data_IF_132586743340
#
_entry.id   IF_132586743340
#
_cell.length_a   1.000
_cell.length_b   1.000
_cell.length_c   1.000
_cell.angle_alpha   90.00
_cell.angle_beta   90.00
_cell.angle_gamma   90.00
#
_symmetry.space_group_name_H-M   'P 1'
#
loop_
_entity.id
_entity.type
_entity.pdbx_description
1 polymer ?
#
# COMPACT_ATOMS: atom_id res chain seq x y z
N UNK A 1 -17.67 -15.05 5.65
CA UNK A 1 -18.77 -14.53 5.83
C UNK A 1 -19.74 -15.10 5.02
N UNK A 2 -21.39 -15.40 4.94
CA UNK A 2 -22.62 -15.97 3.98
C UNK A 2 -22.38 -14.96 3.14
N UNK A 3 -22.94 -15.68 1.77
CA UNK A 3 -23.31 -15.33 0.56
C UNK A 3 -24.25 -14.20 0.29
N UNK A 4 -25.21 -13.99 1.36
CA UNK A 4 -26.38 -12.85 1.85
C UNK A 4 -25.52 -11.76 2.48
N UNK A 5 -24.51 -11.50 2.89
CA UNK A 5 -23.59 -10.57 3.48
C UNK A 5 -22.64 -10.07 2.60
N UNK A 6 -22.54 -10.90 1.94
CA UNK A 6 -21.46 -10.40 0.66
C UNK A 6 -22.33 -9.89 -0.52
N UNK A 7 -23.62 -9.89 -0.91
CA UNK A 7 -24.20 -9.15 -1.25
C UNK A 7 -25.07 -7.74 -0.98
N UNK A 8 -24.97 -8.11 0.31
CA UNK A 8 -25.66 -6.42 1.18
C UNK A 8 -24.01 -5.97 0.94
N UNK A 9 -23.02 -5.98 1.11
CA UNK A 9 -21.97 -5.46 0.57
C UNK A 9 -21.88 -4.98 -0.65
N UNK A 10 -21.83 -5.15 -1.69
CA UNK A 10 -22.03 -5.14 -3.15
C UNK A 10 -23.14 -4.21 -3.32
N UNK A 11 -24.21 -4.43 -2.51
CA UNK A 11 -25.31 -3.21 -2.79
C UNK A 11 -25.11 -2.01 -2.08
N UNK A 12 -24.23 -2.04 -1.35
CA UNK A 12 -23.51 -0.82 -0.88
C UNK A 12 -22.94 -0.32 -1.55
N UNK A 13 -21.82 -1.08 -2.13
CA UNK A 13 -20.69 -0.39 -3.29
C UNK A 13 -22.06 0.39 -3.91
N UNK A 14 -22.28 -0.35 -4.91
CA UNK A 14 -23.55 -0.09 -5.85
C UNK A 14 -24.16 1.71 -5.67
N UNK A 15 -24.97 1.78 -4.42
CA UNK A 15 -25.57 2.86 -4.10
C UNK A 15 -24.50 4.29 -4.01
N UNK A 16 -22.88 3.82 -4.18
CA UNK A 16 -22.18 4.87 -4.57
C UNK A 16 -21.40 4.97 -5.56
N UNK A 17 -21.51 4.22 -6.56
CA UNK A 17 -20.84 3.26 -7.58
C UNK A 17 -21.71 3.43 -8.66
N UNK A 18 -22.49 4.03 -9.46
CA UNK A 18 -23.20 3.93 -10.03
C UNK A 18 -23.36 2.89 -10.95
N UNK A 19 -22.11 2.72 -11.87
CA UNK A 19 -21.61 1.25 -12.79
C UNK A 19 -21.19 0.33 -12.23
N UNK A 20 -21.12 -0.12 -10.75
CA UNK A 20 -20.55 -0.92 -10.42
C UNK A 20 -21.78 -2.23 -10.71
N UNK A 21 -21.43 -2.83 -11.95
CA UNK A 21 -22.64 -3.97 -11.74
C UNK A 21 -22.81 -5.24 -10.90
N UNK A 22 -23.59 -5.92 -10.46
CA UNK A 22 -23.40 -6.95 -9.63
C UNK A 22 -24.11 -8.41 -10.27
N UNK A 23 -23.67 -9.24 -10.34
CA UNK A 23 -23.64 -10.20 -11.41
C UNK A 23 -23.42 -11.64 -10.97
N UNK A 24 -23.99 -12.65 -10.58
CA UNK A 24 -24.29 -13.71 -9.93
C UNK A 24 -22.79 -14.55 -10.26
N UNK A 25 -22.14 -14.84 -10.84
CA UNK A 25 -20.68 -14.66 -10.75
C UNK A 25 -19.69 -14.18 -9.90
N UNK A 26 -20.18 -12.74 -10.07
CA UNK A 26 -19.24 -12.40 -9.55
C UNK A 26 -19.26 -12.02 -7.84
N UNK A 27 -21.17 -12.10 -7.78
CA UNK A 27 -20.64 -12.41 -6.01
C UNK A 27 -20.05 -13.67 -5.43
N UNK A 28 -20.21 -15.15 -6.47
CA UNK A 28 -20.13 -16.31 -5.90
C UNK A 28 -18.26 -15.94 -5.60
N UNK A 29 -17.69 -15.22 -6.51
CA UNK A 29 -16.04 -14.96 -6.53
C UNK A 29 -15.73 -14.56 -5.00
N UNK A 30 -16.92 -13.43 -4.73
CA UNK A 30 -16.07 -12.57 -3.67
C UNK A 30 -16.47 -13.16 -2.20
N UNK A 31 -17.80 -14.22 -2.42
CA UNK A 31 -17.95 -15.39 -1.01
C UNK A 31 -17.18 -16.13 -1.11
N UNK A 32 -16.61 -16.35 -2.69
CA UNK A 32 -15.09 -17.66 -1.93
C UNK A 32 -14.04 -16.69 -1.43
N UNK A 33 -13.56 -15.25 -1.98
CA UNK A 33 -12.69 -14.96 -1.56
C UNK A 33 -12.88 -14.40 0.07
N UNK A 34 -13.74 -13.82 0.58
CA UNK A 34 -14.02 -13.40 1.68
C UNK A 34 -15.31 -14.22 2.78
N UNK A 35 -14.84 -15.88 2.53
CA UNK A 35 -15.15 -17.26 3.20
C UNK A 35 -14.53 -17.24 4.58
N UNK A 36 -13.50 -16.11 4.61
CA UNK A 36 -12.42 -16.35 6.21
C UNK A 36 -12.82 -14.94 6.64
N UNK A 37 -13.71 -14.11 6.29
CA UNK A 37 -13.47 -12.92 6.71
C UNK A 37 -15.21 -12.69 7.60
N UNK A 38 -15.05 -11.74 8.50
CA UNK A 38 -16.36 -11.62 9.32
C UNK A 38 -16.76 -9.85 8.55
N UNK A 39 -17.84 -10.17 8.05
CA UNK A 39 -19.01 -9.14 7.88
C UNK A 39 -18.76 -7.98 8.31
N UNK A 40 -18.57 -7.28 9.80
CA UNK A 40 -18.59 -6.27 10.32
C UNK A 40 -17.04 -5.73 9.68
N UNK A 41 -16.07 -6.93 9.69
CA UNK A 41 -14.49 -6.08 9.81
C UNK A 41 -14.67 -5.83 7.85
N UNK A 42 -15.45 -6.53 7.04
CA UNK A 42 -15.98 -6.18 5.77
C UNK A 42 -16.31 -4.62 6.18
N UNK A 43 -17.47 -4.48 6.25
CA UNK A 43 -18.17 -2.97 6.12
C UNK A 43 -16.86 -2.42 6.59
N UNK A 44 -16.56 -2.06 8.00
CA UNK A 44 -15.30 -1.31 8.32
C UNK A 44 -14.06 -0.83 6.81
N UNK A 45 -14.02 -1.92 6.98
CA UNK A 45 -12.87 -1.57 5.86
C UNK A 45 -13.12 -0.82 4.31
N UNK A 46 -14.60 -1.77 3.43
CA UNK A 46 -14.71 -0.80 2.58
C UNK A 46 -15.80 0.68 2.84
N UNK A 47 -16.15 0.79 4.24
CA UNK A 47 -16.39 2.79 4.52
C UNK A 47 -14.84 3.28 4.88
N UNK A 48 -13.83 2.78 5.10
CA UNK A 48 -12.13 3.19 4.81
C UNK A 48 -12.35 3.57 3.39
N UNK A 49 -12.18 2.55 2.59
CA UNK A 49 -11.90 2.71 1.09
C UNK A 49 -12.83 3.09 0.48
N UNK A 50 -13.60 3.88 0.65
CA UNK A 50 -14.64 4.66 -0.31
C UNK A 50 -14.43 5.69 0.58
N UNK A 51 -13.89 6.27 1.48
CA UNK A 51 -13.11 7.34 2.17
C UNK A 51 -11.71 8.27 1.22
N UNK A 52 -11.20 6.84 1.08
CA UNK A 52 -10.12 7.36 0.20
C UNK A 52 -10.23 7.55 -1.13
N UNK A 53 -10.96 6.52 -1.80
CA UNK A 53 -10.73 6.52 -3.26
C UNK A 53 -12.07 6.24 -4.11
N UNK A 54 -12.21 7.48 -5.15
CA UNK A 54 -13.47 7.40 -5.57
C UNK A 54 -13.96 6.41 -6.62
N UNK A 55 -12.99 5.38 -6.89
CA UNK A 55 -13.65 4.19 -7.44
C UNK A 55 -13.82 3.09 -6.70
N UNK A 56 -14.49 2.50 -7.79
CA UNK A 56 -15.18 1.02 -7.34
C UNK A 56 -14.21 0.51 -6.41
N UNK A 57 -14.28 -0.22 -5.28
CA UNK A 57 -13.18 -1.31 -4.68
C UNK A 57 -13.24 -2.54 -5.68
N UNK A 58 -12.42 -3.50 -5.82
CA UNK A 58 -12.57 -4.97 -5.61
C UNK A 58 -12.88 -5.65 -4.51
N UNK A 59 -13.21 -7.16 -4.58
CA UNK A 59 -12.88 -8.23 -2.90
C UNK A 59 -11.64 -7.68 -2.40
N UNK A 60 -10.82 -7.62 -3.10
CA UNK A 60 -9.46 -7.66 -2.58
C UNK A 60 -8.64 -5.87 -1.66
N UNK A 61 -9.87 -5.36 -2.71
CA UNK A 61 -9.01 -4.09 -1.38
C UNK A 61 -10.07 -3.72 0.23
N UNK A 62 -11.14 -5.01 0.08
CA UNK A 62 -11.96 -4.97 1.26
C UNK A 62 -11.28 -6.02 2.21
N UNK A 63 -10.67 -6.84 1.63
CA UNK A 63 -10.02 -8.30 2.13
C UNK A 63 -8.95 -7.20 2.57
N UNK A 64 -8.74 -6.37 3.87
CA UNK A 64 -8.01 -5.37 4.19
C UNK A 64 -6.49 -6.00 4.24
N UNK A 65 -5.45 -6.47 3.30
CA UNK A 65 -3.84 -6.49 3.89
C UNK A 65 -3.62 -5.77 4.88
N UNK A 66 -3.85 -6.30 5.90
CA UNK A 66 -3.16 -5.82 7.75
C UNK A 66 -1.62 -5.64 7.16
N UNK A 67 -1.21 -3.94 7.29
CA UNK A 67 0.11 -3.98 6.70
C UNK A 67 1.12 -4.62 7.48
N UNK A 68 0.65 -5.27 8.92
CA UNK A 68 1.28 -5.95 9.47
C UNK A 68 1.04 -7.45 9.30
N UNK A 69 0.95 -8.02 8.33
CA UNK A 69 0.73 -9.30 7.67
C UNK A 69 1.91 -9.24 7.03
N UNK A 70 2.24 -8.23 5.81
CA UNK A 70 2.85 -7.91 4.38
C UNK A 70 3.94 -7.44 4.73
N UNK A 71 4.28 -6.58 5.90
CA UNK A 71 5.63 -5.81 6.06
C UNK A 71 6.08 -5.98 7.41
N UNK A 72 7.10 -7.01 7.39
CA UNK A 72 8.01 -6.68 8.96
C UNK A 72 8.77 -5.71 8.92
N UNK A 73 8.24 -5.04 9.95
CA UNK A 73 8.65 -4.07 10.41
C UNK A 73 9.46 -3.36 11.64
N UNK A 74 9.34 -5.27 12.11
CA UNK A 74 10.88 -5.47 13.17
C UNK A 74 12.08 -6.05 12.11
N UNK A 75 11.46 -6.64 11.03
CA UNK A 75 13.12 -7.16 10.43
C UNK A 75 13.66 -5.73 9.12
N UNK A 76 12.40 -5.09 8.79
CA UNK A 76 12.86 -3.53 8.22
C UNK A 76 13.61 -2.34 9.04
N UNK A 77 13.24 -2.23 10.19
CA UNK A 77 13.81 -1.67 11.08
C UNK A 77 15.65 -2.37 11.57
N UNK A 78 15.18 -3.81 11.70
CA UNK A 78 16.61 -3.77 12.03
C UNK A 78 17.80 -3.81 10.26
N UNK A 79 17.56 -4.02 9.30
CA UNK A 79 17.64 -4.37 8.18
C UNK A 79 18.28 -2.88 7.76
N UNK A 80 17.39 -1.51 8.00
CA UNK A 80 18.03 -0.36 8.13
C UNK A 80 18.83 0.05 9.02
N UNK A 81 19.01 -0.55 10.45
CA UNK A 81 19.88 -0.08 11.41
C UNK A 81 20.98 -1.19 11.00
N UNK A 82 21.72 -2.00 10.24
CA UNK A 82 22.34 -2.55 9.87
C UNK A 82 23.26 -1.59 8.44
N UNK A 83 22.23 -1.02 7.61
CA UNK A 83 22.73 -0.63 6.22
C UNK A 83 23.60 0.94 6.99
N UNK A 84 22.45 1.49 7.75
CA UNK A 84 23.40 2.93 8.53
C UNK A 84 24.48 2.58 8.95
N UNK A 85 24.50 1.42 9.89
CA UNK A 85 25.89 1.38 10.67
C UNK A 85 27.44 1.02 9.52
N UNK A 86 27.06 0.31 8.36
CA UNK A 86 27.94 0.24 6.81
C UNK A 86 28.02 1.79 6.42
N UNK A 87 27.17 2.59 6.19
CA UNK A 87 27.15 3.84 5.91
C UNK A 87 28.34 4.79 6.79
N UNK A 88 27.95 4.40 8.11
CA UNK A 88 28.69 5.29 9.19
C UNK A 88 30.59 4.77 8.79
N UNK A 89 30.72 3.42 8.84
CA UNK A 89 31.69 3.07 8.82
C UNK A 89 32.68 3.66 7.25
N UNK A 90 31.90 3.77 6.33
CA UNK A 90 32.78 4.52 4.81
C UNK A 90 32.53 5.54 5.42
N UNK A 91 32.05 6.48 6.19
CA UNK A 91 31.60 8.09 6.44
C UNK A 91 32.94 8.21 7.28
N UNK A 92 33.29 7.48 7.99
CA UNK A 92 34.74 7.31 8.61
C UNK A 92 35.81 7.15 7.80
N UNK A 93 35.82 6.04 7.09
CA UNK A 93 36.92 5.92 6.68
C UNK A 93 37.05 6.63 5.05
N UNK A 94 36.37 7.74 5.00
CA UNK A 94 35.82 7.92 3.46
C UNK A 94 37.13 9.49 3.16
N UNK A 95 37.72 9.08 2.38
CA UNK A 95 38.73 10.38 2.02
C UNK A 95 38.35 11.47 1.62
N UNK A 96 38.55 13.10 2.35
CA UNK A 96 37.62 13.52 1.43
C UNK A 96 38.14 13.95 -0.15
N UNK A 97 36.93 14.84 -0.46
CA UNK A 97 37.01 14.86 -2.04
C UNK A 97 38.11 15.16 -2.31
N UNK A 98 39.05 14.97 -3.69
CA UNK A 98 40.08 15.68 -4.16
C UNK A 98 39.69 16.93 -5.01
N UNK A 99 40.46 17.96 -4.23
CA UNK A 99 40.20 19.56 -4.98
C UNK A 99 40.08 19.81 -5.91
N UNK A 100 40.34 19.12 -6.92
CA UNK A 100 39.91 19.34 -8.92
C UNK A 100 38.55 18.53 -8.89
N UNK A 101 37.96 17.89 -8.22
CA UNK A 101 36.70 17.58 -8.33
C UNK A 101 35.39 18.57 -8.04
N UNK A 102 35.76 19.31 -6.54
CA UNK A 102 34.48 19.76 -5.98
C UNK A 102 34.39 21.27 -6.81
N UNK A 103 34.84 21.69 -7.56
CA UNK A 103 34.07 23.05 -8.87
C UNK A 103 33.33 22.10 -9.76
N UNK A 104 33.35 20.67 -10.28
CA UNK A 104 32.55 20.51 -11.09
C UNK A 104 31.48 19.68 -10.53
N UNK A 105 31.71 19.59 -9.54
CA UNK A 105 30.02 18.76 -8.63
C UNK A 105 29.11 20.05 -7.94
N UNK A 106 30.03 21.24 -7.75
CA UNK A 106 29.37 22.29 -7.58
C UNK A 106 28.53 23.50 -8.76
N UNK A 107 28.99 23.30 -9.69
CA UNK A 107 28.92 23.96 -10.79
C UNK A 107 28.00 22.98 -11.76
N UNK A 108 27.85 22.32 -11.82
CA UNK A 108 26.33 21.12 -12.23
C UNK A 108 24.89 22.00 -12.01
N UNK A 109 25.06 23.04 -11.01
CA UNK A 109 23.54 23.99 -11.08
C UNK A 109 23.78 25.48 -11.39
N UNK A 110 24.56 25.72 -12.42
CA UNK A 110 24.36 26.92 -12.90
C UNK A 110 24.24 26.23 -15.07
N UNK A 111 23.52 25.80 -15.36
CA UNK A 111 23.15 26.27 -16.74
C UNK A 111 22.66 27.08 -17.00
N UNK A 112 23.74 27.60 -17.64
CA UNK A 112 23.83 29.27 -18.79
C UNK A 112 22.93 29.50 -19.35
N UNK A 113 22.77 31.24 -18.94
CA UNK A 113 21.82 32.12 -19.40
C UNK A 113 22.34 32.40 -21.06
#
# INVERSE_FOLDING_TARGET
MKKTEVIQLMAIIRSNYQHFEISEEKSAVWHSLMEAMSFEAAKLNLKSFMQQSPYPPTAADIIARDPGQFTDYAQLRSETAERLREIEGWHQQAVPLPERLIPKMLRGGDVNE
#
